data_IF_538422362001
#
_entry.id   IF_538422362001
#
_cell.length_a   1.000
_cell.length_b   1.000
_cell.length_c   1.000
_cell.angle_alpha   90.00
_cell.angle_beta   90.00
_cell.angle_gamma   90.00
#
_symmetry.space_group_name_H-M   'P 1'
#
loop_
_entity.id
_entity.type
_entity.pdbx_description
1 polymer ?
#
# COMPACT_ATOMS: atom_id res chain seq x y z
N UNK A 1 -4.20 -26.44 -11.48
CA UNK A 1 -5.19 -24.79 -12.35
C UNK A 1 -6.07 -24.12 -11.87
N UNK A 2 -6.44 -23.86 -10.83
CA UNK A 2 -6.98 -22.63 -9.99
C UNK A 2 -6.31 -21.90 -9.09
N UNK A 3 -4.83 -22.08 -9.37
CA UNK A 3 -3.83 -20.77 -8.82
C UNK A 3 -3.82 -20.13 -9.65
N UNK A 4 -3.80 -20.86 -11.11
CA UNK A 4 -3.57 -19.57 -12.10
C UNK A 4 -4.59 -18.52 -12.78
N UNK A 5 -5.66 -18.79 -11.69
CA UNK A 5 -7.22 -17.59 -12.23
C UNK A 5 -6.78 -16.77 -11.39
N UNK A 6 -6.26 -16.56 -10.06
CA UNK A 6 -6.34 -15.75 -9.55
C UNK A 6 -5.00 -15.17 -8.63
N UNK A 7 -4.49 -14.23 -9.49
CA UNK A 7 -2.81 -14.28 -9.54
C UNK A 7 -2.71 -13.18 -8.69
N UNK A 8 -3.79 -12.53 -7.87
CA UNK A 8 -3.33 -11.71 -6.85
C UNK A 8 -3.73 -12.60 -5.51
N UNK A 9 -5.02 -13.17 -5.57
CA UNK A 9 -4.91 -14.15 -4.34
C UNK A 9 -3.65 -15.34 -4.28
N UNK A 10 -3.72 -15.66 -4.89
CA UNK A 10 -2.51 -16.97 -5.34
C UNK A 10 -1.26 -16.64 -4.98
N UNK A 11 -0.99 -15.18 -4.68
CA UNK A 11 0.41 -14.68 -3.80
C UNK A 11 -0.42 -13.96 -2.40
N UNK A 12 -1.24 -13.83 -1.88
CA UNK A 12 -1.42 -13.70 -0.82
C UNK A 12 -1.37 -15.02 -0.02
N UNK A 13 -2.03 -16.36 -0.62
CA UNK A 13 -1.83 -17.53 -0.11
C UNK A 13 -0.67 -18.12 0.17
N UNK A 14 0.12 -17.83 -1.28
CA UNK A 14 2.01 -18.33 -0.96
C UNK A 14 2.51 -17.19 0.32
N UNK A 15 2.08 -16.02 0.67
CA UNK A 15 2.71 -15.77 1.65
C UNK A 15 2.23 -16.49 3.15
N UNK A 16 0.76 -16.52 2.85
CA UNK A 16 0.47 -16.72 4.58
C UNK A 16 1.13 -18.17 4.69
N UNK A 17 1.71 -19.28 3.32
CA UNK A 17 2.24 -20.34 3.95
C UNK A 17 3.38 -20.47 3.78
N UNK A 18 3.87 -19.10 4.29
CA UNK A 18 5.20 -18.77 5.06
C UNK A 18 5.52 -18.12 6.26
N UNK A 19 4.12 -18.60 6.98
CA UNK A 19 3.92 -18.00 8.57
C UNK A 19 4.00 -16.47 8.45
N UNK A 20 3.34 -15.68 7.53
CA UNK A 20 3.56 -14.53 7.33
C UNK A 20 1.45 -13.89 7.13
N UNK A 21 1.47 -12.89 8.45
CA UNK A 21 0.12 -12.07 8.17
C UNK A 21 0.45 -11.20 7.04
N UNK A 22 -0.82 -11.19 5.87
CA UNK A 22 -1.02 -10.33 4.37
C UNK A 22 -2.06 -9.25 4.57
N UNK A 23 -1.70 -8.07 4.72
CA UNK A 23 -2.37 -6.66 4.88
C UNK A 23 -2.35 -6.62 3.52
N UNK A 24 -3.61 -5.97 2.97
CA UNK A 24 -3.67 -5.96 0.94
C UNK A 24 -4.84 -4.30 1.83
N UNK A 25 -4.35 -3.10 0.96
CA UNK A 25 -4.41 -1.97 0.98
C UNK A 25 -6.49 -2.27 0.44
N UNK A 26 -7.20 -1.60 0.95
CA UNK A 26 -8.46 -1.46 0.60
C UNK A 26 -9.49 -0.95 -1.15
N UNK A 27 -10.62 -1.26 -1.02
CA UNK A 27 -10.48 -0.85 -2.78
C UNK A 27 -11.82 0.44 -2.11
N UNK A 28 -11.73 0.88 -0.91
CA UNK A 28 -12.23 2.30 -0.65
C UNK A 28 -11.51 3.65 -1.08
N UNK A 29 -10.63 3.51 -0.51
CA UNK A 29 -9.48 4.28 -0.91
C UNK A 29 -8.95 4.80 -2.37
N UNK A 30 -9.00 3.61 -3.22
CA UNK A 30 -8.94 3.97 -4.48
C UNK A 30 -10.39 4.29 -5.27
N UNK A 31 -11.51 4.23 -4.67
CA UNK A 31 -12.84 4.67 -5.04
C UNK A 31 -12.50 6.49 -4.91
N UNK A 32 -12.33 6.63 -3.43
CA UNK A 32 -11.87 8.11 -2.96
C UNK A 32 -11.12 8.94 -3.92
N UNK A 33 -9.66 8.06 -3.93
CA UNK A 33 -8.78 8.74 -4.71
C UNK A 33 -9.18 9.38 -6.08
N UNK A 34 -10.16 8.14 -7.21
CA UNK A 34 -10.53 8.20 -8.13
C UNK A 34 -11.63 9.82 -8.35
N UNK A 35 -12.20 9.82 -6.94
CA UNK A 35 -13.03 10.97 -7.21
C UNK A 35 -12.53 12.09 -7.02
N UNK A 36 -11.73 12.39 -5.63
CA UNK A 36 -10.52 13.04 -5.64
C UNK A 36 -9.68 14.10 -6.76
N UNK A 37 -9.18 12.46 -7.29
CA UNK A 37 -8.16 13.71 -8.70
C UNK A 37 -9.53 14.39 -9.58
N UNK A 38 -10.48 14.09 -9.67
CA UNK A 38 -11.30 15.52 -10.39
C UNK A 38 -11.22 16.79 -9.77
N UNK A 39 -11.14 16.22 -8.20
CA UNK A 39 -11.19 17.59 -7.81
C UNK A 39 -9.99 18.76 -7.74
N UNK A 40 -8.75 17.86 -7.44
CA UNK A 40 -7.28 17.90 -7.60
C UNK A 40 -7.47 18.64 -9.12
N UNK A 41 -7.86 17.85 -10.25
CA UNK A 41 -7.80 18.63 -11.62
C UNK A 41 -8.26 20.01 -11.95
N UNK A 42 -9.49 20.28 -10.93
CA UNK A 42 -10.38 21.23 -10.96
C UNK A 42 -9.25 22.15 -10.23
N UNK A 43 -8.69 22.09 -9.22
CA UNK A 43 -7.18 22.97 -8.23
C UNK A 43 -6.69 23.38 -9.83
N UNK A 44 -5.79 22.28 -10.65
CA UNK A 44 -4.46 22.47 -10.85
C UNK A 44 -4.50 23.02 -12.42
N UNK A 45 -5.46 22.62 -12.69
CA UNK A 45 -6.09 23.15 -14.69
C UNK A 45 -7.19 23.87 -14.74
N UNK A 46 -7.69 24.20 -13.33
CA UNK A 46 -9.20 25.24 -14.21
C UNK A 46 -10.20 23.85 -14.58
N UNK A 47 -11.65 23.84 -14.17
CA UNK A 47 -12.59 23.40 -14.41
C UNK A 47 -13.60 23.77 -14.00
N UNK A 48 -14.98 22.89 -14.65
CA UNK A 48 -16.05 23.24 -14.21
C UNK A 48 -16.72 23.63 -12.49
N UNK A 49 -17.00 24.32 -12.20
CA UNK A 49 -17.10 24.68 -10.86
C UNK A 49 -18.32 23.19 -10.11
N UNK A 50 -19.52 23.19 -10.46
CA UNK A 50 -20.80 22.39 -10.50
C UNK A 50 -20.16 20.99 -11.02
N UNK A 51 -18.98 20.19 -11.65
CA UNK A 51 -18.55 18.84 -11.82
C UNK A 51 -17.78 18.74 -9.99
N UNK A 52 -16.67 19.85 -9.64
CA UNK A 52 -15.74 19.91 -8.58
C UNK A 52 -16.76 19.89 -7.44
N UNK A 53 -17.95 20.45 -7.34
CA UNK A 53 -19.09 20.54 -6.97
C UNK A 53 -20.00 19.05 -5.84
N UNK A 54 -20.19 18.71 -7.16
CA UNK A 54 -20.82 17.21 -7.14
C UNK A 54 -19.51 16.26 -6.78
N UNK A 55 -18.38 16.03 -7.34
CA UNK A 55 -17.27 15.47 -6.68
C UNK A 55 -16.62 15.41 -5.03
N UNK A 56 -17.00 16.81 -4.32
CA UNK A 56 -17.02 17.00 -3.02
C UNK A 56 -17.97 16.17 -2.19
N UNK A 57 -19.14 16.46 -2.99
CA UNK A 57 -20.91 15.81 -1.85
C UNK A 57 -20.41 14.54 -2.26
N UNK A 58 -19.85 13.52 -3.19
CA UNK A 58 -19.71 12.22 -3.68
C UNK A 58 -18.62 11.62 -2.84
N UNK A 59 -17.56 12.35 -2.84
CA UNK A 59 -15.97 12.34 -1.85
C UNK A 59 -16.56 12.19 -0.48
N UNK A 60 -17.34 13.30 0.34
CA UNK A 60 -17.76 12.98 1.66
C UNK A 60 -18.98 12.52 2.32
N UNK A 61 -19.69 11.69 1.07
CA UNK A 61 -20.24 10.26 1.00
C UNK A 61 -19.57 9.08 1.29
N UNK A 62 -18.22 9.27 0.33
CA UNK A 62 -17.38 7.89 0.46
C UNK A 62 -16.93 8.15 1.65
N UNK A 63 -16.42 8.94 2.24
CA UNK A 63 -15.85 8.78 3.80
C UNK A 63 -17.04 8.97 4.83
N UNK A 64 -17.70 9.09 4.61
CA UNK A 64 -18.53 8.66 5.92
C UNK A 64 -18.97 6.82 5.63
N UNK A 65 -18.97 6.29 4.60
CA UNK A 65 -19.23 4.97 4.27
C UNK A 65 -17.53 4.52 4.82
N UNK A 66 -16.41 4.79 4.56
CA UNK A 66 -15.34 4.72 4.60
C UNK A 66 -15.38 4.26 6.51
N UNK A 67 -15.64 5.71 7.42
CA UNK A 67 -15.74 5.85 8.53
C UNK A 67 -16.61 4.79 8.96
N UNK A 68 -17.80 3.82 8.54
CA UNK A 68 -18.27 3.27 8.83
C UNK A 68 -17.75 1.51 9.16
N UNK A 69 -16.80 1.55 7.59
CA UNK A 69 -16.18 0.63 7.48
C UNK A 69 -15.42 0.17 8.99
N UNK A 70 -14.73 1.39 9.02
CA UNK A 70 -13.35 1.30 9.77
C UNK A 70 -13.70 1.13 11.50
N UNK A 71 -15.17 1.62 11.78
CA UNK A 71 -15.93 1.59 12.86
C UNK A 71 -15.93 0.16 12.89
N UNK A 72 -16.62 -0.88 11.88
CA UNK A 72 -16.68 -2.28 12.17
C UNK A 72 -16.12 -2.65 12.03
N UNK A 73 -14.85 -2.48 11.52
CA UNK A 73 -13.58 -3.67 11.81
C UNK A 73 -13.00 -3.63 12.79
N UNK A 74 -12.80 -2.06 13.77
CA UNK A 74 -12.39 -2.36 15.11
C UNK A 74 -13.26 -2.56 15.81
N UNK A 75 -14.19 -2.78 16.05
CA UNK A 75 -15.56 -3.40 16.51
C UNK A 75 -15.30 -5.30 16.54
N UNK A 76 -14.63 -5.62 15.58
CA UNK A 76 -14.47 -6.99 15.32
C UNK A 76 -12.90 -7.70 15.49
N UNK A 77 -11.89 -6.64 15.76
CA UNK A 77 -10.38 -6.51 16.57
C UNK A 77 -9.64 -6.77 15.25
N UNK A 78 -10.37 -6.10 13.82
CA UNK A 78 -9.48 -6.15 12.63
C UNK A 78 -8.66 -5.07 12.63
N UNK A 79 -7.82 -5.31 12.56
CA UNK A 79 -6.58 -3.75 11.94
C UNK A 79 -7.30 -3.06 10.77
N UNK A 80 -8.41 -1.77 10.84
CA UNK A 80 -8.60 -1.13 9.87
C UNK A 80 -7.53 -0.01 9.06
N UNK A 81 -7.49 -0.44 7.84
CA UNK A 81 -6.76 1.17 7.44
C UNK A 81 -6.94 2.63 7.88
N UNK A 82 -6.02 3.33 7.36
CA UNK A 82 -6.58 4.87 7.82
C UNK A 82 -7.23 5.08 7.17
N UNK A 83 -8.08 6.52 7.64
CA UNK A 83 -9.06 7.60 6.59
C UNK A 83 -8.02 7.94 5.79
N UNK A 84 -9.04 7.59 4.18
CA UNK A 84 -8.26 8.34 3.13
C UNK A 84 -7.55 9.37 3.12
N UNK A 85 -8.09 10.81 3.99
CA UNK A 85 -7.61 11.72 4.25
C UNK A 85 -6.28 12.37 4.63
N UNK A 86 -5.97 10.87 5.67
CA UNK A 86 -4.87 10.91 6.17
C UNK A 86 -3.53 10.18 5.31
N UNK A 87 -4.16 9.10 4.34
CA UNK A 87 -3.74 8.22 3.82
C UNK A 87 -2.74 9.66 2.56
N UNK A 88 -3.69 10.29 1.62
CA UNK A 88 -3.58 11.69 0.97
C UNK A 88 -2.35 12.34 1.29
N UNK A 89 -2.28 12.49 2.65
CA UNK A 89 -1.25 13.86 3.37
C UNK A 89 -0.24 13.05 3.37
N UNK A 90 0.30 11.73 3.44
CA UNK A 90 1.45 10.62 3.38
C UNK A 90 2.27 11.48 2.36
N UNK A 91 1.81 11.57 1.38
CA UNK A 91 2.25 11.68 0.18
C UNK A 91 2.74 13.20 -0.57
N UNK A 92 2.89 14.34 0.82
CA UNK A 92 2.84 15.44 0.12
C UNK A 92 4.82 15.70 0.62
N UNK A 93 5.13 16.09 -0.15
CA UNK A 93 6.44 16.56 -0.41
C UNK A 93 7.38 15.26 -0.85
N UNK A 94 6.93 14.72 -0.77
CA UNK A 94 7.15 12.67 -1.87
C UNK A 94 6.76 12.83 -3.14
N UNK A 95 5.36 12.96 -3.34
CA UNK A 95 5.19 12.78 -4.83
C UNK A 95 3.83 14.12 -5.15
N UNK A 96 3.57 14.45 -6.18
CA UNK A 96 2.86 15.34 -6.67
C UNK A 96 1.34 14.66 -6.75
N UNK A 97 0.04 15.43 -6.78
CA UNK A 97 -0.85 14.74 -7.05
C UNK A 97 -1.25 14.88 -8.41
N UNK A 98 -0.65 15.33 -8.94
CA UNK A 98 -0.73 15.78 -10.54
C UNK A 98 -0.21 13.91 -11.34
N UNK A 99 0.29 13.29 -10.73
CA UNK A 99 0.81 11.80 -11.24
C UNK A 99 -0.33 10.82 -10.47
N UNK A 100 -1.23 11.04 -11.09
CA UNK A 100 -2.83 10.31 -10.99
C UNK A 100 -3.85 9.30 -12.04
N UNK A 101 -2.69 8.68 -13.11
CA UNK A 101 -3.01 7.80 -13.84
C UNK A 101 -3.19 6.42 -13.25
N UNK A 102 -3.60 5.59 -13.90
CA UNK A 102 -4.27 3.83 -12.66
C UNK A 102 -4.03 4.74 -11.46
N UNK A 103 -3.04 3.68 -10.73
CA UNK A 103 -3.33 4.20 -9.35
C UNK A 103 -2.43 4.95 -8.75
N UNK A 104 -1.59 5.74 -9.64
CA UNK A 104 -1.04 6.99 -9.46
C UNK A 104 -0.20 7.44 -8.21
N UNK A 105 -0.59 8.22 -7.58
CA UNK A 105 0.56 8.45 -6.16
C UNK A 105 -0.26 7.51 -5.29
N UNK A 106 -1.62 7.00 -5.07
CA UNK A 106 -1.75 6.55 -4.02
C UNK A 106 -1.33 4.95 -3.69
N UNK A 107 -0.32 4.54 -4.75
CA UNK A 107 0.74 3.54 -4.62
C UNK A 107 1.77 3.77 -3.79
N UNK A 108 1.97 4.88 -3.85
CA UNK A 108 3.11 5.90 -2.84
C UNK A 108 2.54 6.12 -1.57
N UNK A 109 1.40 6.22 -1.08
CA UNK A 109 0.77 6.39 -0.16
C UNK A 109 0.65 5.46 0.34
N UNK A 110 -0.07 4.34 -0.04
CA UNK A 110 -0.37 2.81 0.75
C UNK A 110 0.84 2.27 1.10
N UNK A 111 2.16 2.52 0.09
CA UNK A 111 3.29 2.04 0.96
C UNK A 111 3.77 3.01 2.26
N UNK A 112 3.73 4.25 2.26
CA UNK A 112 3.78 4.74 3.25
C UNK A 112 2.90 4.83 4.63
N UNK A 113 1.72 4.48 4.26
CA UNK A 113 0.73 4.29 5.41
C UNK A 113 1.26 2.85 5.84
N UNK A 114 1.23 1.75 5.04
CA UNK A 114 1.69 0.26 5.50
C UNK A 114 2.49 0.64 6.63
N UNK A 115 3.82 1.28 6.54
CA UNK A 115 4.75 1.27 7.13
C UNK A 115 5.09 2.08 8.36
N UNK A 116 4.42 2.95 7.82
CA UNK A 116 3.56 4.05 9.28
C UNK A 116 2.43 3.19 10.50
N UNK A 117 1.84 2.06 9.80
CA UNK A 117 1.21 1.18 10.86
C UNK A 117 1.83 0.02 11.01
N UNK A 118 3.11 -0.58 10.94
CA UNK A 118 3.82 -1.42 11.37
C UNK A 118 3.87 -2.55 10.30
N UNK A 119 3.62 -2.60 9.25
CA UNK A 119 3.70 -3.33 7.46
C UNK A 119 5.06 -3.21 7.22
N UNK A 120 6.26 -3.37 7.95
CA UNK A 120 7.45 -2.46 6.96
C UNK A 120 7.86 -3.77 6.35
N UNK A 121 7.53 -4.77 5.96
CA UNK A 121 7.80 -5.91 5.10
C UNK A 121 6.69 -5.72 3.89
N UNK A 122 6.79 -4.66 2.82
CA UNK A 122 6.10 -4.38 1.60
C UNK A 122 6.36 -4.82 0.05
N UNK A 123 5.49 -5.60 -0.76
CA UNK A 123 5.76 -6.12 -1.92
C UNK A 123 4.66 -5.20 -2.73
N UNK A 124 5.58 -4.86 -3.47
CA UNK A 124 5.12 -3.93 -4.76
C UNK A 124 4.85 -4.54 -5.75
N UNK A 125 3.71 -5.07 -5.84
CA UNK A 125 3.12 -5.81 -6.97
C UNK A 125 3.34 -4.99 -8.47
N UNK A 126 3.81 -5.17 -9.10
CA UNK A 126 3.62 -4.47 -10.27
C UNK A 126 3.63 -5.45 -11.59
N UNK A 127 2.31 -5.16 -12.58
CA UNK A 127 1.64 -5.57 -13.59
C UNK A 127 3.35 -5.38 -15.07
N UNK A 128 3.89 -6.44 -15.26
CA UNK A 128 4.45 -5.90 -16.47
C UNK A 128 4.50 -4.98 -17.40
N UNK A 129 5.03 -3.90 -17.60
CA UNK A 129 5.06 -2.88 -18.50
C UNK A 129 3.88 -1.74 -18.19
N UNK A 130 3.84 -1.66 -16.50
CA UNK A 130 2.48 -1.04 -16.30
C UNK A 130 3.36 0.54 -15.23
N UNK A 131 3.59 1.06 -16.37
CA UNK A 131 4.15 3.07 -16.50
C UNK A 131 3.89 3.32 -14.61
N UNK A 132 2.47 3.37 -14.33
CA UNK A 132 2.33 4.39 -12.88
C UNK A 132 2.62 3.81 -11.94
N UNK A 133 2.45 1.57 -11.89
CA UNK A 133 3.66 1.12 -10.83
C UNK A 133 5.15 1.19 -11.10
N UNK A 134 5.84 1.50 -12.37
CA UNK A 134 7.40 1.24 -12.06
C UNK A 134 7.48 3.38 -11.76
N UNK A 135 6.44 3.87 -12.03
CA UNK A 135 6.96 5.08 -11.71
C UNK A 135 6.35 6.05 -10.35
N UNK A 136 5.09 5.37 -10.00
CA UNK A 136 4.83 5.69 -8.47
C UNK A 136 5.63 4.86 -7.31
N UNK A 137 5.06 3.65 -7.64
CA UNK A 137 5.42 2.63 -6.81
C UNK A 137 6.82 2.34 -6.64
N UNK A 138 7.78 1.81 -7.97
CA UNK A 138 9.53 1.75 -7.75
C UNK A 138 9.97 2.61 -7.64
N UNK A 139 9.48 3.92 -8.69
CA UNK A 139 10.47 5.23 -8.22
C UNK A 139 10.49 5.82 -7.07
N UNK A 140 9.51 6.04 -6.37
CA UNK A 140 9.14 6.33 -4.97
C UNK A 140 9.98 5.65 -3.98
N UNK A 141 10.50 4.15 -3.83
CA UNK A 141 11.11 3.55 -2.93
C UNK A 141 12.16 4.14 -2.56
N UNK A 142 12.98 4.81 -2.83
CA UNK A 142 14.28 5.46 -2.51
C UNK A 142 13.57 6.88 -1.44
N UNK A 143 12.94 7.20 -1.88
CA UNK A 143 12.39 8.55 -1.07
C UNK A 143 11.49 7.98 0.35
N UNK A 144 10.92 6.92 0.14
CA UNK A 144 9.58 6.12 0.89
C UNK A 144 10.84 5.89 2.13
N UNK A 145 12.16 5.02 1.84
CA UNK A 145 12.81 4.27 2.62
C UNK A 145 13.67 5.99 3.62
N UNK A 146 13.53 7.26 2.99
CA UNK A 146 14.27 8.04 3.73
C UNK A 146 13.59 8.60 4.56
N UNK A 147 12.12 8.33 4.56
CA UNK A 147 11.01 8.53 5.37
C UNK A 147 11.06 8.52 6.53
N UNK A 148 10.92 6.50 6.47
CA UNK A 148 10.57 5.45 6.83
C UNK A 148 11.77 4.37 6.28
N UNK A 149 13.04 4.99 7.70
CA UNK A 149 14.02 3.66 7.17
C UNK A 149 13.68 1.94 7.16
N UNK A 150 13.23 1.71 8.10
CA UNK A 150 12.87 0.75 8.36
C UNK A 150 12.05 -0.13 7.34
N UNK A 151 11.43 0.56 6.55
CA UNK A 151 10.49 0.29 5.64
C UNK A 151 11.45 -1.23 4.22
N UNK A 152 10.84 -2.34 4.68
CA UNK A 152 11.81 -3.54 4.15
C UNK A 152 10.48 -3.46 2.32
N UNK A 153 11.08 -2.78 1.22
CA UNK A 153 10.12 -2.76 0.16
C UNK A 153 10.83 -3.68 -1.03
N UNK A 154 9.80 -4.71 -1.82
CA UNK A 154 10.22 -5.48 -2.95
C UNK A 154 9.42 -4.93 -3.60
N UNK A 155 10.07 -4.88 -5.13
CA UNK A 155 9.23 -4.54 -6.51
C UNK A 155 9.11 -6.04 -6.86
N UNK A 156 7.68 -6.57 -7.69
CA UNK A 156 8.03 -7.65 -8.11
C UNK A 156 6.97 -7.41 -9.49
N UNK A 157 7.96 -7.71 -10.31
CA UNK A 157 7.12 -7.60 -11.67
C UNK A 157 6.44 -8.83 -12.46
N UNK A 158 5.18 -8.88 -12.79
CA UNK A 158 4.81 -10.24 -12.88
C UNK A 158 4.44 -10.43 -14.61
N UNK A 159 5.08 -10.70 -14.84
CA UNK A 159 5.71 -10.76 -16.42
C UNK A 159 5.22 -12.20 -16.28
N UNK A 160 3.76 -12.51 -17.87
CA UNK A 160 3.70 -14.08 -18.07
C UNK A 160 4.88 -14.52 -18.81
N UNK A 161 6.15 -14.52 -19.57
CA UNK A 161 6.74 -15.23 -19.74
C UNK A 161 8.02 -15.00 -18.61
N UNK A 162 7.83 -14.20 -17.58
CA UNK A 162 8.92 -14.38 -16.37
C UNK A 162 8.83 -15.70 -15.62
N UNK A 163 9.82 -16.48 -15.22
CA UNK A 163 10.00 -17.65 -14.33
C UNK A 163 9.23 -17.51 -13.15
N UNK A 164 8.31 -18.09 -12.44
CA UNK A 164 7.89 -18.00 -10.98
C UNK A 164 8.93 -17.87 -10.19
N UNK A 165 9.74 -18.85 -10.67
CA UNK A 165 11.36 -19.26 -9.80
C UNK A 165 11.71 -17.22 -9.15
N UNK A 166 11.71 -16.29 -10.02
CA UNK A 166 12.40 -15.68 -9.89
C UNK A 166 11.12 -14.55 -8.95
N UNK A 167 10.19 -14.66 -9.10
CA UNK A 167 9.10 -13.72 -8.22
C UNK A 167 9.21 -14.40 -6.84
N UNK A 168 9.44 -15.45 -6.58
CA UNK A 168 9.48 -16.17 -5.18
C UNK A 168 10.52 -16.05 -4.87
N UNK A 169 11.76 -16.28 -5.25
CA UNK A 169 12.91 -15.73 -4.74
C UNK A 169 13.15 -14.01 -4.05
N UNK A 170 12.76 -13.29 -4.77
CA UNK A 170 12.77 -12.21 -4.13
C UNK A 170 11.83 -11.75 -2.89
N UNK A 171 10.07 -12.47 -2.98
CA UNK A 171 9.92 -12.70 -1.52
C UNK A 171 10.58 -13.11 -0.50
N UNK A 172 11.10 -14.98 -0.99
CA UNK A 172 11.83 -15.15 0.18
C UNK A 172 13.15 -14.80 0.41
N UNK A 173 13.80 -13.67 0.25
CA UNK A 173 14.94 -12.58 0.25
C UNK A 173 14.26 -11.71 1.77
N UNK A 174 12.93 -11.30 0.57
CA UNK A 174 12.46 -9.82 1.44
C UNK A 174 12.21 -10.83 3.29
N UNK A 175 11.46 -11.76 3.01
CA UNK A 175 11.05 -12.50 4.49
C UNK A 175 12.31 -13.50 5.24
N UNK A 176 13.52 -13.33 4.83
CA UNK A 176 14.80 -13.87 5.29
C UNK A 176 15.04 -12.52 6.32
N UNK A 177 15.14 -11.15 5.56
CA UNK A 177 15.50 -10.34 6.08
C UNK A 177 14.78 -10.17 7.23
N UNK A 178 13.42 -9.75 6.73
CA UNK A 178 12.54 -9.77 8.18
C UNK A 178 12.29 -10.41 9.32
N UNK A 179 12.61 -12.04 8.84
CA UNK A 179 12.73 -12.96 10.40
C UNK A 179 14.09 -12.54 10.78
N UNK A 180 15.18 -11.88 10.35
CA UNK A 180 16.28 -11.75 10.98
C UNK A 180 15.95 -10.85 11.61
N UNK A 181 15.38 -9.51 11.36
CA UNK A 181 14.83 -8.10 12.23
C UNK A 181 14.44 -8.88 13.20
N UNK A 182 13.15 -9.28 13.20
CA UNK A 182 12.18 -9.96 13.94
C UNK A 182 12.81 -10.64 15.04
N UNK A 183 13.83 -11.54 14.84
CA UNK A 183 15.06 -12.43 15.55
C UNK A 183 15.61 -11.34 16.60
N UNK A 184 16.31 -10.93 16.16
CA UNK A 184 16.76 -9.36 16.70
C UNK A 184 16.23 -8.90 18.02
N UNK A 185 14.80 -7.97 17.25
CA UNK A 185 14.26 -8.07 18.13
C UNK A 185 13.86 -8.61 19.85
N UNK A 186 13.35 -10.10 19.45
CA UNK A 186 12.96 -10.83 20.21
C UNK A 186 14.31 -10.73 21.19
N UNK A 187 15.46 -11.25 20.88
CA UNK A 187 16.92 -11.36 21.95
C UNK A 187 16.57 -9.89 22.69
N UNK A 188 16.93 -8.79 21.98
CA UNK A 188 16.54 -7.46 22.48
C UNK A 188 15.79 -7.49 23.56
N UNK A 189 14.68 -8.00 23.44
CA UNK A 189 12.94 -7.80 24.48
C UNK A 189 13.59 -8.58 25.97
N UNK A 190 14.30 -9.70 25.19
CA UNK A 190 14.84 -11.13 26.38
C UNK A 190 15.32 -10.83 27.49
N UNK A 191 16.98 -10.39 26.68
CA UNK A 191 18.00 -9.65 27.88
C UNK A 191 17.56 -8.13 28.43
N UNK A 192 16.21 -7.23 28.07
CA UNK A 192 15.71 -6.29 28.63
C UNK A 192 14.98 -7.00 29.50
N UNK A 193 14.05 -8.19 29.90
CA UNK A 193 13.39 -9.06 30.51
C UNK A 193 14.07 -9.44 31.81
N UNK A 194 15.69 -9.95 31.32
CA UNK A 194 16.10 -10.35 32.54
C UNK A 194 17.16 -9.53 33.09
N UNK A 195 17.05 -8.25 32.89
CA UNK A 195 18.27 -7.50 33.34
C UNK A 195 16.59 -6.56 34.66
N UNK A 196 15.60 -6.30 34.18
CA UNK A 196 14.65 -6.38 35.15
C UNK A 196 14.18 -6.87 36.34
#
# INVERSE_FOLDING_TARGET
RDVERSRGLGDVYKRQSQDCEVCVPGLMGFASFKVDNRIEDAKLYGGAKIKSTFCKMLLDYLTKLEALMIESAKKYNFVPPHEYAHTKQLVKGIIGYGSKMGEGWLLTAEMLELAETGYENIVCTQPFGCLPNHINGKGAIRRIKEVNPKANIVTIDYDPGAPKVNQENRIKLMLAVAKEELNKELAEKQDAEQKS
#
